data_IF_257165688405
#
_entry.id   IF_257165688405
#
_cell.length_a   1.000
_cell.length_b   1.000
_cell.length_c   1.000
_cell.angle_alpha   90.00
_cell.angle_beta   90.00
_cell.angle_gamma   90.00
#
_symmetry.space_group_name_H-M   'P 1'
#
loop_
_entity.id
_entity.type
_entity.pdbx_description
1 polymer ?
#
# COMPACT_ATOMS: atom_id res chain seq x y z
N UNK A 1 35.22 -18.89 11.98
CA UNK A 1 34.58 -17.27 11.53
C UNK A 1 35.40 -16.49 12.89
N UNK A 2 35.95 -15.39 12.52
CA UNK A 2 36.87 -14.54 13.27
C UNK A 2 36.11 -13.78 14.25
N UNK A 3 36.48 -13.41 15.32
CA UNK A 3 36.07 -11.84 15.87
C UNK A 3 36.59 -11.16 16.55
N UNK A 4 35.99 -9.99 16.55
CA UNK A 4 36.65 -9.17 17.09
C UNK A 4 35.81 -8.66 18.38
N UNK A 5 36.12 -8.31 19.20
CA UNK A 5 35.96 -7.73 20.54
C UNK A 5 34.84 -6.14 20.11
N UNK A 6 33.96 -6.33 20.51
CA UNK A 6 33.35 -4.49 21.02
C UNK A 6 33.37 -4.30 22.15
N UNK A 7 32.46 -2.88 22.46
CA UNK A 7 32.28 -2.72 24.34
C UNK A 7 30.79 -1.92 24.01
N UNK A 8 30.13 -2.16 24.84
CA UNK A 8 29.14 -1.09 25.19
C UNK A 8 28.72 -0.89 26.70
N UNK A 9 28.18 -0.60 27.58
CA UNK A 9 28.50 -0.07 29.06
C UNK A 9 28.06 -1.45 29.56
N UNK A 10 27.42 -2.49 29.05
CA UNK A 10 27.34 -3.74 29.59
C UNK A 10 28.84 -4.48 29.92
N UNK A 11 30.08 -4.16 29.37
CA UNK A 11 30.84 -5.14 29.19
C UNK A 11 31.22 -5.29 27.48
N UNK A 12 31.96 -6.66 27.65
CA UNK A 12 32.58 -6.95 26.10
C UNK A 12 31.68 -7.70 25.45
N UNK A 13 31.81 -7.83 23.96
CA UNK A 13 31.23 -8.75 23.23
C UNK A 13 31.42 -9.39 21.86
N UNK A 14 31.66 -10.68 21.76
CA UNK A 14 31.93 -10.86 20.26
C UNK A 14 31.41 -10.72 18.75
N UNK A 15 31.85 -9.79 18.16
CA UNK A 15 31.45 -9.83 17.19
C UNK A 15 31.99 -10.22 15.90
N UNK A 16 31.34 -10.80 14.97
CA UNK A 16 31.74 -11.16 13.58
C UNK A 16 32.85 -10.38 13.19
N UNK A 17 33.85 -10.43 12.22
CA UNK A 17 35.17 -9.19 12.12
C UNK A 17 34.61 -8.96 10.33
N UNK A 18 33.90 -9.47 10.06
CA UNK A 18 33.48 -8.86 8.65
C UNK A 18 32.02 -8.36 8.75
N UNK A 19 31.73 -8.13 9.80
CA UNK A 19 30.47 -7.01 9.88
C UNK A 19 30.68 -5.68 10.44
N UNK A 20 30.09 -4.81 10.40
CA UNK A 20 30.17 -3.32 10.81
C UNK A 20 29.22 -2.96 11.94
N UNK A 21 28.68 -3.92 12.47
CA UNK A 21 27.52 -3.60 13.70
C UNK A 21 28.52 -3.98 15.26
N UNK A 22 27.72 -3.17 16.25
CA UNK A 22 28.85 -3.45 16.89
C UNK A 22 28.02 -4.16 18.27
N UNK A 23 28.77 -3.62 19.72
CA UNK A 23 28.12 -4.62 20.73
C UNK A 23 26.55 -4.55 21.13
N UNK A 24 26.00 -3.47 20.57
CA UNK A 24 24.78 -3.25 21.27
C UNK A 24 23.51 -3.96 19.95
N UNK A 25 23.92 -3.90 18.79
CA UNK A 25 23.27 -4.91 17.80
C UNK A 25 23.41 -6.34 18.32
N UNK A 26 25.16 -6.50 18.30
CA UNK A 26 25.12 -7.94 18.61
C UNK A 26 24.22 -8.76 19.73
N UNK A 27 24.07 -8.05 21.05
CA UNK A 27 23.65 -8.79 21.62
C UNK A 27 21.92 -8.59 21.57
N UNK A 28 21.47 -7.63 20.45
CA UNK A 28 19.82 -7.70 20.43
C UNK A 28 20.02 -8.70 19.40
N UNK A 29 20.71 -9.32 18.42
CA UNK A 29 21.18 -10.53 17.87
C UNK A 29 21.10 -11.53 18.61
N UNK A 30 21.72 -11.47 19.58
CA UNK A 30 21.50 -13.25 20.36
C UNK A 30 20.43 -13.30 21.20
N UNK A 31 20.00 -12.00 21.56
CA UNK A 31 18.68 -11.48 22.96
C UNK A 31 17.52 -11.83 22.37
N UNK A 32 17.10 -11.67 21.08
CA UNK A 32 15.78 -11.71 20.30
C UNK A 32 15.96 -12.65 18.92
N UNK A 33 15.67 -14.18 19.35
CA UNK A 33 16.08 -15.21 18.47
C UNK A 33 14.28 -15.59 18.34
N UNK A 34 13.49 -14.65 17.94
CA UNK A 34 11.93 -14.76 17.33
C UNK A 34 11.72 -14.27 16.16
N UNK A 35 10.57 -15.17 15.70
CA UNK A 35 10.30 -15.36 14.11
C UNK A 35 11.67 -15.03 13.21
N UNK A 36 11.15 -14.99 12.14
CA UNK A 36 11.93 -14.64 10.82
C UNK A 36 11.63 -13.15 9.89
N UNK A 37 10.91 -12.67 10.84
CA UNK A 37 10.48 -11.41 10.21
C UNK A 37 11.56 -10.20 10.41
N UNK A 38 12.55 -9.46 9.69
CA UNK A 38 13.67 -8.67 10.08
C UNK A 38 13.06 -6.95 9.90
N UNK A 39 13.74 -6.63 10.27
CA UNK A 39 13.13 -5.25 10.05
C UNK A 39 13.47 -4.41 8.65
N UNK A 40 12.36 -3.67 8.10
CA UNK A 40 12.16 -3.56 6.53
C UNK A 40 13.70 -3.05 6.33
N UNK A 41 14.40 -3.15 4.83
CA UNK A 41 15.21 -2.08 4.34
C UNK A 41 14.82 -0.59 4.08
N UNK A 42 13.43 -0.64 3.99
CA UNK A 42 12.84 1.11 4.03
C UNK A 42 13.29 1.66 5.08
N UNK A 43 13.59 0.75 6.56
CA UNK A 43 13.60 1.81 7.68
C UNK A 43 15.08 1.66 7.80
N UNK A 44 15.28 0.93 7.15
CA UNK A 44 16.90 1.10 7.46
C UNK A 44 17.62 2.50 6.22
N UNK A 45 17.03 2.09 5.49
CA UNK A 45 16.99 3.73 4.21
C UNK A 45 16.53 4.89 4.82
N UNK A 46 15.48 4.61 5.62
CA UNK A 46 15.40 6.48 6.35
C UNK A 46 16.28 6.57 7.29
N UNK A 47 16.16 5.75 8.18
CA UNK A 47 17.76 5.94 9.42
C UNK A 47 18.62 6.31 8.55
N UNK A 48 19.19 5.70 7.28
CA UNK A 48 20.44 6.66 6.53
C UNK A 48 19.86 7.90 6.00
N UNK A 49 18.96 8.26 5.69
CA UNK A 49 18.94 9.84 5.05
C UNK A 49 18.41 10.81 6.57
N UNK A 50 17.69 9.76 7.61
CA UNK A 50 17.99 10.62 8.71
C UNK A 50 19.43 11.30 9.08
N UNK A 51 20.38 10.27 9.82
CA UNK A 51 21.60 9.92 9.82
C UNK A 51 22.47 10.98 9.18
N UNK A 52 22.07 11.51 8.02
CA UNK A 52 23.08 11.88 6.93
C UNK A 52 22.64 13.51 7.36
N UNK A 53 21.07 13.82 7.35
CA UNK A 53 20.75 15.09 7.60
C UNK A 53 21.06 15.71 8.89
N UNK A 54 20.83 14.83 10.03
CA UNK A 54 21.22 15.07 11.23
C UNK A 54 23.09 15.53 11.18
N UNK A 55 23.61 15.00 10.92
CA UNK A 55 25.23 15.07 10.44
C UNK A 55 25.42 16.49 9.68
N UNK A 56 24.43 16.33 8.90
CA UNK A 56 24.32 17.79 8.04
C UNK A 56 23.87 18.91 9.24
N UNK A 57 22.71 19.19 9.56
CA UNK A 57 22.23 19.72 10.61
C UNK A 57 23.17 20.69 12.16
N UNK A 58 23.91 19.12 12.49
CA UNK A 58 25.24 19.33 13.23
C UNK A 58 26.44 20.24 12.89
N UNK A 59 26.82 19.77 11.35
CA UNK A 59 27.87 20.72 11.03
C UNK A 59 26.96 21.96 11.18
N UNK A 60 26.11 22.46 10.44
CA UNK A 60 25.49 23.90 10.42
C UNK A 60 25.56 24.88 11.48
N UNK A 61 25.28 23.86 12.62
CA UNK A 61 24.63 24.60 13.96
C UNK A 61 26.59 24.59 14.87
N UNK A 62 27.38 23.94 14.12
CA UNK A 62 28.96 24.09 14.84
C UNK A 62 29.01 22.96 15.58
N UNK A 63 27.98 22.23 15.92
CA UNK A 63 28.46 20.98 16.51
C UNK A 63 29.46 19.95 16.51
N UNK A 64 29.13 19.56 15.06
CA UNK A 64 29.86 18.63 14.16
C UNK A 64 30.89 19.17 13.45
N UNK A 65 31.88 18.67 13.24
CA UNK A 65 33.50 19.14 12.40
C UNK A 65 32.77 18.46 10.43
N UNK A 66 33.33 19.20 9.59
CA UNK A 66 33.51 19.04 8.35
C UNK A 66 33.76 17.57 7.63
N UNK A 67 34.73 16.93 8.69
CA UNK A 67 35.50 15.57 8.47
C UNK A 67 34.47 14.70 8.52
N UNK A 68 33.87 14.41 10.01
CA UNK A 68 32.81 13.67 10.52
C UNK A 68 31.75 13.80 9.76
N UNK A 69 31.13 14.93 9.29
CA UNK A 69 29.89 15.18 8.45
C UNK A 69 30.07 14.27 7.27
N UNK A 70 31.17 14.49 6.22
CA UNK A 70 31.60 13.89 5.08
C UNK A 70 31.74 12.57 5.72
N UNK A 71 32.11 12.03 6.29
CA UNK A 71 32.15 9.98 6.46
C UNK A 71 30.90 9.56 6.65
N UNK A 72 29.72 10.26 7.80
CA UNK A 72 28.65 9.52 8.46
C UNK A 72 27.71 9.92 6.54
N UNK A 73 28.03 11.10 6.23
CA UNK A 73 27.44 10.97 4.91
C UNK A 73 27.52 10.09 4.03
N UNK A 74 28.56 9.83 3.40
CA UNK A 74 29.14 8.70 2.60
C UNK A 74 29.05 7.35 2.76
N UNK A 75 28.62 6.96 4.48
CA UNK A 75 28.54 5.51 4.81
C UNK A 75 27.06 5.52 4.15
N UNK A 76 26.40 6.95 5.20
CA UNK A 76 24.93 6.62 4.60
C UNK A 76 24.62 6.13 3.21
N UNK A 77 25.41 7.43 2.33
CA UNK A 77 24.99 7.00 0.45
C UNK A 77 25.76 5.49 0.36
N UNK A 78 26.40 4.60 0.88
CA UNK A 78 26.59 3.25 0.57
C UNK A 78 25.35 2.51 1.46
N UNK A 79 25.00 3.06 2.21
CA UNK A 79 23.62 2.27 2.31
C UNK A 79 22.40 2.27 1.88
N UNK A 80 22.13 3.76 1.34
CA UNK A 80 20.88 3.86 0.45
C UNK A 80 21.11 3.15 -0.85
N UNK A 81 22.51 3.30 -1.32
CA UNK A 81 22.54 2.21 -2.69
C UNK A 81 22.78 0.79 -2.22
N UNK A 82 22.24 0.21 -1.10
CA UNK A 82 22.06 -1.21 -0.96
C UNK A 82 23.53 -2.14 -0.81
N UNK A 83 24.44 -1.33 -0.68
CA UNK A 83 26.07 -1.73 -0.46
C UNK A 83 26.06 -2.78 0.84
N UNK A 84 25.43 -2.29 1.85
CA UNK A 84 25.67 -2.46 3.35
C UNK A 84 24.41 -3.27 3.48
N UNK A 85 23.49 -3.77 3.14
CA UNK A 85 22.42 -4.68 3.40
C UNK A 85 22.40 -5.41 4.37
N UNK A 86 23.80 -6.60 4.62
CA UNK A 86 24.04 -7.77 5.38
C UNK A 86 24.18 -7.08 6.70
N UNK A 87 24.30 -6.22 6.99
CA UNK A 87 24.92 -5.68 7.92
C UNK A 87 23.65 -4.89 9.10
N UNK A 88 22.50 -5.42 8.54
CA UNK A 88 21.05 -4.82 9.45
C UNK A 88 20.52 -6.27 9.14
N UNK A 89 20.84 -7.11 10.70
CA UNK A 89 20.58 -8.72 11.07
C UNK A 89 18.99 -8.57 11.76
N UNK A 90 19.17 -7.18 12.92
CA UNK A 90 17.92 -7.13 13.80
C UNK A 90 16.54 -7.56 13.23
N UNK A 91 15.51 -8.57 14.11
CA UNK A 91 14.30 -8.91 13.80
C UNK A 91 13.17 -7.36 14.32
N UNK A 92 12.43 -7.42 13.94
CA UNK A 92 11.22 -6.80 14.27
C UNK A 92 10.51 -7.05 15.73
N UNK A 93 10.77 -8.00 16.67
CA UNK A 93 10.85 -8.51 17.61
C UNK A 93 11.53 -8.03 18.56
N UNK A 94 11.82 -7.06 18.63
CA UNK A 94 12.77 -6.43 19.91
C UNK A 94 12.21 -5.27 20.19
N UNK A 95 12.88 -4.52 20.82
CA UNK A 95 12.73 -3.58 22.04
C UNK A 95 11.96 -2.26 21.00
N UNK A 96 10.34 -2.63 21.68
CA UNK A 96 9.53 -1.53 21.42
C UNK A 96 9.91 0.37 20.70
N UNK A 97 10.83 0.72 21.42
CA UNK A 97 11.30 1.45 21.06
C UNK A 97 11.99 1.86 19.96
N UNK A 98 12.42 0.46 19.18
CA UNK A 98 13.46 0.55 17.78
C UNK A 98 14.86 1.37 18.07
N UNK A 99 15.24 1.13 19.80
CA UNK A 99 16.62 1.20 19.93
C UNK A 99 18.14 0.94 19.62
N UNK A 100 17.27 -0.55 19.74
CA UNK A 100 18.57 -2.04 18.68
C UNK A 100 18.25 -1.25 17.41
N UNK A 101 17.48 -0.95 16.58
CA UNK A 101 17.76 -0.29 15.15
C UNK A 101 18.14 1.02 15.18
N UNK A 102 18.07 1.38 15.73
CA UNK A 102 18.69 2.74 15.46
C UNK A 102 20.31 2.60 15.98
N UNK A 103 21.06 1.92 17.16
CA UNK A 103 22.14 1.45 17.20
C UNK A 103 22.53 0.61 16.19
N UNK A 104 21.95 -0.46 15.86
CA UNK A 104 22.66 -1.22 14.61
C UNK A 104 22.75 0.16 13.26
N UNK A 105 22.65 0.97 12.66
CA UNK A 105 22.78 1.81 11.82
C UNK A 105 23.66 2.56 12.74
N UNK A 106 23.65 3.44 13.85
CA UNK A 106 25.02 3.97 14.58
C UNK A 106 25.95 3.47 14.26
N UNK A 107 26.44 2.19 15.10
CA UNK A 107 27.20 1.49 14.95
C UNK A 107 27.79 0.84 13.40
N UNK A 108 26.82 0.44 12.62
CA UNK A 108 27.23 0.19 11.13
C UNK A 108 27.93 1.70 10.59
N UNK A 109 27.35 2.56 10.66
CA UNK A 109 27.28 3.79 10.25
C UNK A 109 29.37 4.53 10.50
N UNK A 110 28.72 4.13 11.91
CA UNK A 110 31.13 4.80 13.07
C UNK A 110 31.89 3.69 12.78
N UNK A 111 31.62 2.60 12.29
CA UNK A 111 32.60 1.24 12.12
C UNK A 111 32.95 1.38 10.57
N UNK A 112 32.30 1.37 9.92
CA UNK A 112 32.44 1.83 8.07
C UNK A 112 33.25 3.01 7.98
N UNK A 113 33.04 4.08 8.64
CA UNK A 113 33.14 5.22 8.54
C UNK A 113 34.75 5.41 9.13
N UNK A 114 35.19 4.60 10.21
CA UNK A 114 36.33 4.88 10.85
C UNK A 114 37.83 3.75 9.91
N UNK A 115 36.77 2.78 9.28
CA UNK A 115 37.04 1.91 7.93
C UNK A 115 37.86 2.45 6.73
N UNK A 116 36.92 4.13 6.48
CA UNK A 116 37.32 4.60 5.64
C UNK A 116 38.73 5.69 6.08
N UNK A 117 38.41 5.93 7.06
CA UNK A 117 39.09 7.17 7.63
C UNK A 117 40.34 6.68 8.14
N UNK A 118 40.64 4.91 8.11
CA UNK A 118 42.00 4.43 8.14
C UNK A 118 42.20 4.18 9.77
N UNK A 119 41.21 5.19 10.82
CA UNK A 119 41.29 5.95 12.39
C UNK A 119 40.29 5.79 12.55
N UNK A 120 40.07 5.61 14.31
CA UNK A 120 39.09 5.53 15.31
C UNK A 120 38.85 7.34 15.35
N UNK A 121 37.98 7.67 14.14
CA UNK A 121 37.18 8.82 14.19
C UNK A 121 35.89 9.05 14.59
N UNK A 122 34.80 8.44 14.38
CA UNK A 122 33.78 8.08 14.73
C UNK A 122 33.11 7.39 15.86
N UNK A 123 32.33 7.89 16.75
CA UNK A 123 32.07 6.95 18.20
C UNK A 123 30.27 7.34 17.70
N UNK A 124 29.24 5.68 17.71
CA UNK A 124 28.31 5.38 17.18
C UNK A 124 27.60 6.56 18.30
N UNK A 125 27.45 6.82 19.54
CA UNK A 125 26.48 7.80 20.45
C UNK A 125 27.23 9.32 20.15
N UNK A 126 28.07 9.61 20.37
CA UNK A 126 29.12 10.92 20.69
C UNK A 126 28.78 11.85 19.12
N UNK A 127 29.23 10.87 18.17
CA UNK A 127 29.26 11.62 16.68
C UNK A 127 28.10 11.15 15.66
N UNK A 128 27.36 9.79 16.00
CA UNK A 128 26.45 9.75 14.41
C UNK A 128 25.12 9.91 15.49
N UNK A 129 24.98 9.91 16.77
CA UNK A 129 23.49 9.88 17.55
C UNK A 129 23.69 11.46 18.18
N UNK A 130 24.62 11.86 17.80
CA UNK A 130 24.35 13.88 18.16
C UNK A 130 23.44 14.52 17.57
N UNK A 131 23.08 15.02 19.29
CA UNK A 131 21.70 15.91 18.92
C UNK A 131 20.55 14.95 18.97
N UNK A 132 20.77 13.39 19.25
CA UNK A 132 19.72 12.75 19.12
C UNK A 132 18.95 11.40 19.81
N UNK A 133 18.03 10.97 20.36
CA UNK A 133 17.36 9.71 20.68
C UNK A 133 17.10 8.53 19.88
N UNK A 134 17.08 7.50 20.17
CA UNK A 134 16.07 6.50 19.85
C UNK A 134 14.43 6.59 19.83
N UNK A 135 13.93 7.56 21.12
CA UNK A 135 12.82 7.80 20.50
C UNK A 135 12.70 9.02 19.50
N UNK A 136 13.15 9.73 19.33
CA UNK A 136 12.99 10.85 18.61
C UNK A 136 13.57 10.77 16.68
N UNK A 137 14.39 9.84 16.84
CA UNK A 137 14.64 8.85 15.69
C UNK A 137 14.00 7.62 15.31
N UNK A 138 13.42 6.66 15.45
CA UNK A 138 13.41 6.18 15.10
C UNK A 138 11.41 6.44 14.69
N UNK A 139 10.50 7.05 15.31
CA UNK A 139 9.65 7.58 14.58
C UNK A 139 9.27 8.53 13.55
N UNK A 140 10.85 9.52 13.40
CA UNK A 140 10.66 9.84 12.63
C UNK A 140 11.28 9.31 11.19
N UNK A 141 11.99 8.10 11.29
CA UNK A 141 12.38 7.08 10.15
C UNK A 141 11.31 6.66 9.79
N UNK A 142 10.28 6.15 10.61
CA UNK A 142 8.87 5.54 10.64
C UNK A 142 8.02 6.78 9.42
N UNK A 143 8.39 8.02 9.80
CA UNK A 143 7.15 9.22 9.16
C UNK A 143 8.11 9.05 7.52
N UNK A 144 9.23 9.22 7.56
CA UNK A 144 10.02 9.46 6.66
C UNK A 144 10.05 8.19 5.43
N UNK A 145 9.85 6.92 5.87
CA UNK A 145 9.72 5.64 5.12
C UNK A 145 7.95 5.82 4.44
N UNK A 146 7.65 5.77 5.82
CA UNK A 146 6.07 5.36 4.92
C UNK A 146 5.68 6.67 4.37
N UNK A 147 6.09 8.17 4.13
CA UNK A 147 6.03 9.18 3.14
C UNK A 147 6.63 8.62 1.53
N UNK A 148 7.89 7.76 1.80
CA UNK A 148 8.50 7.88 0.41
C UNK A 148 8.32 6.68 -0.33
N UNK A 149 7.40 5.58 0.61
CA UNK A 149 6.60 4.45 0.06
C UNK A 149 5.66 4.70 -0.44
N UNK A 150 5.00 5.36 0.09
CA UNK A 150 3.93 6.00 -0.45
C UNK A 150 3.62 6.36 -1.92
N UNK A 151 4.23 7.65 -1.92
CA UNK A 151 5.06 8.60 -3.11
C UNK A 151 5.53 7.95 -4.14
N UNK A 152 6.70 7.06 -3.59
CA UNK A 152 7.50 6.23 -5.03
C UNK A 152 7.36 5.26 -5.48
N UNK A 153 6.76 4.27 -4.77
CA UNK A 153 6.26 3.20 -5.25
C UNK A 153 4.81 3.15 -5.21
N UNK A 154 3.73 3.45 -4.10
CA UNK A 154 2.52 3.10 -4.40
C UNK A 154 1.83 3.74 -5.27
N UNK A 155 1.80 5.40 -5.22
CA UNK A 155 1.22 5.85 -6.46
C UNK A 155 2.01 5.30 -7.78
N UNK A 156 2.74 5.56 -7.89
CA UNK A 156 3.31 5.24 -9.68
C UNK A 156 2.34 3.33 -9.87
N UNK A 157 2.16 2.57 -9.01
CA UNK A 157 1.80 1.42 -9.07
C UNK A 157 0.09 1.70 -9.54
N UNK A 158 -0.25 2.33 -8.39
CA UNK A 158 -1.75 2.76 -8.61
C UNK A 158 -2.19 3.67 -10.00
N UNK A 159 -1.26 4.80 -10.05
CA UNK A 159 -1.47 5.47 -11.61
C UNK A 159 -1.78 4.72 -12.90
N UNK A 160 -0.83 3.19 -12.72
CA UNK A 160 -0.53 2.87 -13.84
C UNK A 160 -1.76 1.98 -14.40
N UNK A 161 -2.47 1.34 -12.75
CA UNK A 161 -4.19 0.77 -12.93
C UNK A 161 -4.54 1.25 -13.56
N UNK A 162 -4.78 2.48 -12.77
CA UNK A 162 -5.65 3.70 -13.23
C UNK A 162 -5.66 3.92 -14.84
N UNK A 163 -4.33 4.34 -15.27
CA UNK A 163 -4.75 4.24 -16.65
C UNK A 163 -5.03 4.06 -17.42
N UNK A 164 -4.86 2.03 -17.01
CA UNK A 164 -5.00 0.51 -18.09
C UNK A 164 -6.55 0.49 -17.80
N UNK A 165 -7.18 0.78 -16.37
CA UNK A 165 -8.85 0.97 -16.41
C UNK A 165 -8.95 2.19 -17.57
N UNK A 166 -8.84 3.07 -17.81
CA UNK A 166 -8.92 4.72 -18.49
C UNK A 166 -9.01 3.56 -19.88
N UNK A 167 -7.69 3.01 -20.59
CA UNK A 167 -8.29 2.66 -21.76
C UNK A 167 -9.06 1.13 -22.03
N UNK A 168 -9.35 0.57 -20.94
CA UNK A 168 -9.94 -0.62 -20.96
C UNK A 168 -11.56 -0.02 -21.48
N UNK A 169 -12.26 1.21 -20.27
CA UNK A 169 -13.29 2.01 -20.54
C UNK A 169 -13.42 2.40 -22.04
N UNK A 170 -12.60 3.41 -22.68
CA UNK A 170 -12.34 3.57 -24.05
C UNK A 170 -12.27 2.40 -24.98
N UNK A 171 -11.97 1.21 -24.93
CA UNK A 171 -11.54 0.46 -25.63
C UNK A 171 -13.37 -0.49 -25.23
N UNK A 172 -13.93 -0.54 -24.60
CA UNK A 172 -15.19 -1.25 -24.38
C UNK A 172 -16.67 -0.13 -24.45
N UNK A 173 -16.61 1.10 -25.22
CA UNK A 173 -17.35 2.11 -25.47
C UNK A 173 -18.47 1.91 -26.53
N UNK A 174 -19.79 1.85 -25.97
CA UNK A 174 -21.33 0.72 -26.67
C UNK A 174 -21.08 0.30 -26.47
N UNK A 175 -20.75 -0.79 -25.54
CA UNK A 175 -21.15 -1.92 -25.01
C UNK A 175 -22.25 -2.15 -24.03
N UNK A 176 -23.39 -2.60 -24.89
CA UNK A 176 -24.30 -2.46 -22.98
C UNK A 176 -24.64 -4.37 -23.29
N UNK A 177 -24.75 -4.31 -22.05
CA UNK A 177 -24.92 -5.77 -20.89
C UNK A 177 -26.53 -5.54 -20.14
N UNK A 178 -26.07 -5.99 -19.30
CA UNK A 178 -27.15 -6.73 -17.96
C UNK A 178 -26.35 -6.20 -17.26
N UNK A 179 -26.69 -4.83 -16.51
CA UNK A 179 -26.32 -4.59 -14.97
C UNK A 179 -26.79 -5.93 -14.15
N UNK A 180 -26.27 -5.65 -12.80
CA UNK A 180 -26.92 -6.44 -11.43
C UNK A 180 -26.24 -6.41 -10.06
N UNK A 181 -27.66 -6.06 -9.77
CA UNK A 181 -27.55 -5.04 -8.19
C UNK A 181 -27.99 -7.14 -7.64
N UNK A 182 -27.35 -7.24 -5.88
CA UNK A 182 -27.71 -8.63 -5.61
C UNK A 182 -27.37 -9.87 -6.28
N UNK A 183 -26.41 -9.67 -6.91
CA UNK A 183 -26.11 -11.27 -8.62
C UNK A 183 -27.55 -11.15 -9.04
N UNK A 184 -28.64 -10.63 -8.92
CA UNK A 184 -30.03 -10.49 -9.96
C UNK A 184 -29.77 -9.27 -11.24
N UNK A 185 -29.99 -10.08 -12.16
CA UNK A 185 -30.36 -9.07 -13.46
C UNK A 185 -31.19 -7.75 -13.20
N UNK A 186 -30.67 -6.70 -13.88
CA UNK A 186 -30.66 -5.30 -13.35
C UNK A 186 -30.98 -4.62 -14.80
N UNK A 187 -31.55 -3.26 -14.78
CA UNK A 187 -31.65 -2.49 -16.11
C UNK A 187 -29.66 -2.55 -16.68
N UNK A 188 -29.87 -2.31 -17.93
CA UNK A 188 -28.55 -2.26 -18.76
C UNK A 188 -27.97 -1.12 -18.14
N UNK A 189 -26.66 -1.48 -18.49
CA UNK A 189 -25.65 -0.79 -18.33
C UNK A 189 -24.88 -0.74 -19.59
N UNK A 190 -23.57 0.26 -19.74
CA UNK A 190 -22.39 -0.09 -20.16
C UNK A 190 -21.77 -0.84 -19.47
N UNK A 191 -20.79 -1.42 -20.67
CA UNK A 191 -19.43 -2.46 -20.06
C UNK A 191 -18.51 -1.18 -19.67
N UNK A 192 -18.51 -0.04 -20.37
CA UNK A 192 -17.54 0.96 -20.06
C UNK A 192 -17.71 2.16 -18.94
N UNK A 193 -19.13 2.38 -18.65
CA UNK A 193 -20.07 2.62 -17.27
C UNK A 193 -19.81 1.56 -15.87
N UNK A 194 -19.13 0.52 -16.12
CA UNK A 194 -19.21 -0.22 -15.04
C UNK A 194 -17.43 -0.38 -14.47
N UNK A 195 -16.40 -0.31 -15.88
CA UNK A 195 -15.16 -0.19 -15.82
C UNK A 195 -14.52 1.37 -14.79
N UNK A 196 -15.71 2.18 -15.60
CA UNK A 196 -15.23 3.51 -14.92
C UNK A 196 -15.81 4.28 -13.52
N UNK A 197 -16.59 2.81 -12.69
CA UNK A 197 -17.03 3.03 -11.79
C UNK A 197 -15.41 2.45 -10.99
N UNK A 198 -14.40 1.15 -11.45
CA UNK A 198 -13.76 0.93 -10.79
C UNK A 198 -12.69 1.70 -10.91
N UNK A 199 -12.39 2.54 -12.28
CA UNK A 199 -11.20 3.60 -11.83
C UNK A 199 -11.74 4.64 -10.84
N UNK A 200 -12.41 5.16 -10.52
CA UNK A 200 -12.78 6.18 -9.63
C UNK A 200 -12.65 5.69 -8.41
N UNK A 201 -12.78 4.15 -8.20
CA UNK A 201 -12.45 3.59 -6.93
C UNK A 201 -11.26 3.93 -5.90
N UNK A 202 -10.33 3.61 -7.44
CA UNK A 202 -8.93 3.87 -7.52
C UNK A 202 -8.66 5.32 -7.72
N UNK A 203 -8.93 6.61 -8.11
CA UNK A 203 -8.75 8.12 -7.64
C UNK A 203 -9.11 8.35 -6.40
N UNK A 204 -10.17 7.96 -6.22
CA UNK A 204 -10.81 8.31 -4.75
C UNK A 204 -9.94 7.69 -3.88
N UNK A 205 -9.09 6.19 -3.85
CA UNK A 205 -8.38 5.72 -2.64
C UNK A 205 -6.95 6.81 -3.26
N UNK A 206 -6.90 7.48 -4.03
CA UNK A 206 -5.37 8.13 -4.37
C UNK A 206 -5.31 9.46 -3.35
N UNK A 207 -6.36 10.25 -3.92
CA UNK A 207 -6.45 11.47 -2.93
C UNK A 207 -7.33 11.34 -1.28
N UNK A 208 -7.23 10.19 -0.82
CA UNK A 208 -7.78 9.78 0.56
C UNK A 208 -5.77 9.24 0.85
N UNK A 209 -5.17 9.04 0.17
CA UNK A 209 -3.94 8.81 0.64
C UNK A 209 -2.80 9.88 0.43
N UNK A 210 -3.36 11.12 -0.45
CA UNK A 210 -2.47 12.38 -0.25
C UNK A 210 -3.14 13.03 0.63
N UNK A 211 -4.25 12.80 1.56
CA UNK A 211 -4.76 13.56 2.32
C UNK A 211 -3.71 13.39 3.70
N UNK A 212 -3.47 12.10 3.65
CA UNK A 212 -2.83 11.66 5.06
C UNK A 212 -1.22 11.76 4.71
N UNK A 213 -0.14 12.61 3.33
CA UNK A 213 1.15 12.85 3.83
C UNK A 213 1.50 13.56 4.42
N UNK A 214 -0.01 14.97 4.60
CA UNK A 214 0.92 16.03 5.39
C UNK A 214 1.49 15.80 6.87
N UNK A 215 0.48 14.71 7.68
CA UNK A 215 0.71 14.18 8.86
C UNK A 215 2.22 13.57 8.75
N UNK A 216 2.23 12.67 8.01
CA UNK A 216 3.40 12.11 7.73
C UNK A 216 4.54 12.64 7.93
N UNK A 217 4.69 13.63 7.00
CA UNK A 217 5.50 14.85 6.95
C UNK A 217 5.94 15.21 8.27
N UNK A 218 5.44 15.38 8.75
CA UNK A 218 5.83 15.85 10.39
C UNK A 218 6.64 14.97 11.39
N UNK A 219 8.04 15.66 11.62
CA UNK A 219 8.89 14.71 11.93
C UNK A 219 9.47 14.94 13.74
N UNK A 220 9.27 13.69 14.15
CA UNK A 220 9.78 13.88 15.76
C UNK A 220 10.83 14.35 16.23
N UNK A 221 12.26 14.34 15.59
CA UNK A 221 13.40 14.48 15.62
C UNK A 221 14.04 15.97 16.19
N UNK A 222 14.29 16.09 17.19
CA UNK A 222 14.43 17.09 17.82
C UNK A 222 14.08 17.11 19.32
N UNK A 223 12.92 16.15 19.58
CA UNK A 223 12.60 16.09 20.62
C UNK A 223 13.30 15.00 22.16
N UNK A 224 13.82 14.57 21.29
CA UNK A 224 14.96 13.61 22.05
C UNK A 224 14.78 12.61 22.94
N UNK A 225 14.86 12.57 24.53
CA UNK A 225 14.51 11.30 25.10
C UNK A 225 13.00 11.42 25.19
N UNK A 226 11.77 12.65 25.77
CA UNK A 226 11.34 12.56 26.47
C UNK A 226 10.15 14.00 25.33
N UNK A 227 10.36 14.57 24.50
CA UNK A 227 10.07 15.56 23.74
C UNK A 227 10.60 16.94 24.22
N UNK A 228 11.38 17.05 25.08
CA UNK A 228 11.96 18.61 25.52
C UNK A 228 13.27 19.03 24.43
N UNK A 229 13.83 18.32 23.81
CA UNK A 229 14.99 18.85 23.00
C UNK A 229 16.13 18.72 24.06
N UNK A 230 16.33 17.77 24.99
CA UNK A 230 17.60 17.78 25.89
C UNK A 230 18.29 17.48 25.26
N UNK A 231 19.38 18.26 25.04
CA UNK A 231 21.14 18.22 24.41
C UNK A 231 21.23 18.49 23.26
N UNK A 232 19.71 18.84 22.53
CA UNK A 232 20.05 19.08 21.19
C UNK A 232 20.34 20.70 21.40
N UNK A 233 20.98 21.35 20.07
CA UNK A 233 21.16 22.84 20.11
C UNK A 233 20.02 23.50 19.61
N UNK A 234 19.88 24.41 20.02
CA UNK A 234 18.51 25.54 19.40
C UNK A 234 18.48 25.38 17.92
N UNK A 235 17.19 24.72 17.20
CA UNK A 235 17.32 24.93 16.03
C UNK A 235 17.61 24.02 15.34
N UNK A 236 17.72 22.90 16.04
CA UNK A 236 18.08 21.34 15.38
C UNK A 236 17.47 20.95 14.30
N UNK A 237 15.75 20.72 15.32
CA UNK A 237 14.75 20.41 14.83
C UNK A 237 14.21 20.89 13.02
N UNK A 238 14.82 22.43 13.21
CA UNK A 238 13.97 23.07 11.90
C UNK A 238 15.39 22.50 11.10
N UNK A 239 16.52 22.95 11.31
CA UNK A 239 17.78 22.26 9.96
C UNK A 239 17.83 20.95 9.70
N UNK A 240 17.17 20.39 10.69
CA UNK A 240 17.48 18.22 9.97
C UNK A 240 15.98 18.32 9.21
N UNK A 241 14.82 18.81 9.69
CA UNK A 241 13.60 18.59 9.20
C UNK A 241 13.98 19.39 7.37
N UNK A 242 14.81 20.25 7.32
CA UNK A 242 15.14 21.18 6.23
C UNK A 242 16.04 20.32 5.39
N UNK A 243 17.42 19.44 6.35
CA UNK A 243 17.89 18.56 5.14
C UNK A 243 17.02 17.77 4.80
N UNK A 244 16.32 16.72 5.51
CA UNK A 244 15.55 15.79 5.01
C UNK A 244 14.74 16.05 3.61
N UNK A 245 14.63 17.80 3.61
CA UNK A 245 13.35 18.03 2.80
C UNK A 245 14.99 18.19 1.36
N UNK A 246 15.40 18.58 1.67
CA UNK A 246 17.06 18.69 0.59
C UNK A 246 17.09 17.55 -0.24
N UNK A 247 17.46 16.78 0.95
CA UNK A 247 17.87 15.20 0.57
C UNK A 247 16.78 13.91 -0.32
N UNK A 248 15.39 14.33 0.17
CA UNK A 248 14.58 13.36 -0.41
C UNK A 248 13.50 14.01 -1.06
N UNK A 249 13.96 15.77 -1.68
CA UNK A 249 12.60 16.21 -2.58
C UNK A 249 11.49 16.51 -1.94
N UNK A 250 11.16 16.22 -0.90
CA UNK A 250 9.69 16.24 -0.25
C UNK A 250 9.62 17.50 0.64
N UNK A 251 8.54 17.74 0.80
CA UNK A 251 8.41 18.85 2.02
C UNK A 251 7.85 18.33 3.28
N UNK A 252 9.11 18.16 4.13
CA UNK A 252 9.12 17.38 5.09
C UNK A 252 9.51 18.57 6.77
N UNK A 253 8.65 18.47 7.74
CA UNK A 253 8.85 19.88 8.57
C UNK A 253 8.95 19.34 9.52
N UNK A 254 9.55 20.18 10.59
CA UNK A 254 9.62 19.70 12.28
C UNK A 254 8.13 19.52 12.85
N UNK A 255 7.84 18.71 13.70
CA UNK A 255 6.28 18.75 13.85
C UNK A 255 6.26 19.63 15.31
N UNK A 256 5.01 20.24 15.44
CA UNK A 256 4.93 21.49 16.36
C UNK A 256 4.80 21.28 17.64
N UNK A 257 4.76 19.58 17.97
CA UNK A 257 4.17 19.40 19.51
C UNK A 257 5.30 18.32 19.50
N UNK A 258 6.28 17.90 19.93
CA UNK A 258 7.55 16.98 20.23
C UNK A 258 6.70 15.54 21.24
N UNK A 259 5.61 16.40 22.41
CA UNK A 259 5.39 15.30 23.08
C UNK A 259 4.54 14.08 22.72
N UNK A 260 3.80 15.07 21.31
CA UNK A 260 2.47 14.04 20.97
C UNK A 260 3.39 13.28 20.20
N UNK A 261 4.34 13.70 18.77
CA UNK A 261 4.99 12.77 17.83
C UNK A 261 6.02 11.38 18.70
N UNK A 262 6.52 11.55 19.71
CA UNK A 262 6.82 10.71 20.51
C UNK A 262 6.39 9.60 20.56
N UNK A 263 4.97 10.09 20.90
CA UNK A 263 3.95 8.57 21.94
C UNK A 263 3.01 8.70 20.74
N UNK A 264 2.06 9.58 20.00
CA UNK A 264 0.96 9.14 18.97
C UNK A 264 1.82 8.32 17.98
N UNK A 265 0.60 7.98 17.25
CA UNK A 265 1.28 7.28 15.88
C UNK A 265 -0.33 7.41 14.91
N UNK A 266 -1.25 8.15 15.27
CA UNK A 266 -2.46 8.25 14.54
C UNK A 266 -2.01 8.52 13.37
N UNK A 267 -1.00 9.28 12.80
CA UNK A 267 -0.71 9.95 11.42
C UNK A 267 -0.77 8.67 10.91
N UNK A 268 -0.10 7.11 11.00
CA UNK A 268 0.40 6.30 10.59
C UNK A 268 -1.04 5.48 10.58
N UNK A 269 -1.96 5.45 11.63
CA UNK A 269 -3.51 4.95 11.19
C UNK A 269 -4.00 5.42 10.64
N UNK A 270 -4.31 6.60 10.29
CA UNK A 270 -4.88 7.61 9.72
C UNK A 270 -4.59 7.13 7.83
N UNK A 271 -3.19 6.49 7.39
CA UNK A 271 -2.87 6.84 6.32
C UNK A 271 -3.04 5.01 5.86
N UNK A 272 -2.67 4.48 7.15
CA UNK A 272 -3.00 3.10 6.84
C UNK A 272 -4.50 2.67 6.69
N UNK A 273 -5.62 3.76 7.32
CA UNK A 273 -7.31 3.52 6.77
C UNK A 273 -7.27 3.89 5.77
N UNK A 274 -6.40 4.71 4.68
CA UNK A 274 -6.25 4.74 3.60
C UNK A 274 -6.20 3.64 2.66
N UNK A 275 -5.01 3.02 3.15
CA UNK A 275 -4.47 2.00 2.22
C UNK A 275 -5.85 1.30 2.43
N UNK A 276 -6.32 0.74 3.62
CA UNK A 276 -7.22 -0.06 3.90
C UNK A 276 -8.88 -0.18 3.25
N UNK A 277 -8.77 1.42 2.64
CA UNK A 277 -9.72 1.41 1.57
C UNK A 277 -9.55 1.43 0.29
N UNK A 278 -8.32 1.13 -0.03
CA UNK A 278 -7.70 0.98 -1.15
C UNK A 278 -8.22 -0.44 -1.82
N UNK A 279 -7.35 -1.18 -0.23
CA UNK A 279 -7.64 -2.63 -0.37
C UNK A 279 -9.33 -3.49 -0.32
N UNK A 280 -10.29 -2.18 -0.07
CA UNK A 280 -11.30 -2.90 0.23
C UNK A 280 -11.85 -2.25 -1.36
N UNK A 281 -11.43 -1.63 -1.94
CA UNK A 281 -11.90 -1.41 -3.43
C UNK A 281 -11.26 -2.60 -4.55
N UNK A 282 -9.86 -2.85 -4.08
CA UNK A 282 -9.02 -3.98 -5.12
C UNK A 282 -9.52 -4.90 -4.80
N UNK A 283 -10.32 -5.53 -4.00
CA UNK A 283 -11.49 -6.63 -3.36
C UNK A 283 -12.49 -6.88 -4.22
N UNK A 284 -12.99 -5.67 -4.13
CA UNK A 284 -14.11 -5.58 -4.84
C UNK A 284 -13.89 -5.94 -6.19
N UNK A 285 -13.21 -5.17 -6.64
CA UNK A 285 -12.85 -4.95 -8.66
C UNK A 285 -12.62 -6.54 -9.14
N UNK A 286 -11.92 -7.11 -8.42
CA UNK A 286 -11.17 -8.28 -8.33
C UNK A 286 -12.01 -9.22 -8.47
N UNK A 287 -13.26 -9.18 -7.34
CA UNK A 287 -14.17 -9.93 -7.71
C UNK A 287 -15.09 -9.89 -8.35
N UNK A 288 -15.27 -8.82 -9.14
CA UNK A 288 -16.43 -8.69 -10.13
C UNK A 288 -15.78 -8.86 -11.28
N UNK A 289 -14.53 -8.75 -12.17
CA UNK A 289 -13.79 -9.36 -12.83
C UNK A 289 -13.93 -10.68 -12.92
N UNK A 290 -13.43 -11.63 -11.03
CA UNK A 290 -14.10 -13.32 -11.69
C UNK A 290 -15.28 -13.56 -11.83
N UNK A 291 -16.00 -12.87 -11.70
CA UNK A 291 -17.49 -13.06 -11.76
C UNK A 291 -18.13 -12.53 -13.34
N UNK A 292 -17.50 -11.96 -13.91
CA UNK A 292 -17.53 -11.47 -15.15
C UNK A 292 -16.54 -12.60 -15.88
N UNK A 293 -15.74 -13.39 -15.89
CA UNK A 293 -14.55 -14.07 -15.88
C UNK A 293 -15.40 -15.74 -16.12
N UNK A 294 -16.36 -16.02 -15.00
CA UNK A 294 -16.43 -16.80 -14.69
C UNK A 294 -17.23 -18.06 -15.41
N UNK A 295 -16.99 -19.07 -15.38
CA UNK A 295 -17.95 -20.23 -16.73
C UNK A 295 -16.34 -21.10 -16.96
N UNK A 296 -16.17 -21.17 -18.74
CA UNK A 296 -16.38 -19.96 -19.44
C UNK A 296 -18.34 -20.15 -20.24
N UNK A 297 -18.62 -21.66 -19.84
CA UNK A 297 -20.00 -22.06 -20.63
C UNK A 297 -21.11 -22.14 -19.09
N UNK A 298 -20.31 -22.16 -18.42
CA UNK A 298 -21.56 -22.98 -17.57
C UNK A 298 -21.47 -21.10 -16.19
N UNK A 299 -20.73 -20.40 -16.55
CA UNK A 299 -20.93 -19.05 -15.01
C UNK A 299 -21.32 -17.49 -16.64
N UNK A 300 -21.16 -16.74 -16.25
CA UNK A 300 -21.93 -15.75 -16.64
C UNK A 300 -20.79 -15.08 -18.15
N UNK A 301 -19.34 -15.57 -17.74
CA UNK A 301 -18.85 -15.85 -19.43
C UNK A 301 -18.68 -14.30 -20.12
N UNK A 302 -18.84 -13.79 -19.72
CA UNK A 302 -19.20 -12.11 -20.29
C UNK A 302 -17.66 -11.55 -20.71
N UNK A 303 -16.50 -11.65 -19.77
CA UNK A 303 -15.16 -11.55 -20.31
C UNK A 303 -14.30 -12.53 -20.34
N UNK A 304 -13.28 -12.50 -21.48
CA UNK A 304 -12.31 -13.80 -21.66
C UNK A 304 -11.19 -13.07 -20.75
N UNK A 305 -10.36 -13.63 -19.57
CA UNK A 305 -9.50 -13.06 -19.14
C UNK A 305 -7.84 -13.90 -19.28
N UNK A 306 -6.49 -13.24 -19.45
CA UNK A 306 -5.62 -13.42 -20.19
C UNK A 306 -5.30 -15.14 -19.32
N UNK A 307 -4.62 -16.11 -20.22
CA UNK A 307 -4.33 -17.48 -19.58
C UNK A 307 -2.71 -17.39 -19.00
N UNK A 308 -2.34 -17.07 -18.27
CA UNK A 308 -1.13 -17.22 -17.78
C UNK A 308 -0.63 -18.47 -17.13
N UNK A 309 -1.18 -19.50 -16.32
CA UNK A 309 -1.14 -20.78 -16.36
C UNK A 309 -1.96 -21.96 -16.22
N UNK A 310 -1.11 -23.25 -16.04
CA UNK A 310 -2.48 -24.41 -16.04
C UNK A 310 -3.02 -24.47 -14.71
N UNK A 311 -4.42 -24.19 -14.91
CA UNK A 311 -5.49 -24.08 -13.24
C UNK A 311 -5.97 -25.17 -13.35
N UNK A 312 -5.17 -26.52 -13.34
CA UNK A 312 -5.47 -27.97 -12.86
C UNK A 312 -4.47 -28.58 -12.68
N UNK A 313 -4.36 -29.42 -12.17
CA UNK A 313 -3.35 -30.76 -12.43
C UNK A 313 -4.29 -31.54 -12.86
N UNK A 314 -5.52 -32.15 -12.84
CA UNK A 314 -6.52 -32.79 -13.39
C UNK A 314 -7.51 -32.60 -14.58
N UNK A 315 -7.40 -31.17 -14.58
CA UNK A 315 -8.55 -30.67 -15.74
C UNK A 315 -7.97 -29.81 -16.95
N UNK A 316 -7.24 -30.94 -18.16
CA UNK A 316 -6.62 -30.22 -19.00
C UNK A 316 -7.85 -29.13 -19.40
N UNK A 317 -6.85 -27.59 -19.53
CA UNK A 317 -7.39 -26.56 -20.75
C UNK A 317 -8.20 -25.52 -19.27
N UNK A 318 -8.30 -26.22 -18.00
CA UNK A 318 -8.76 -25.14 -17.31
C UNK A 318 -7.81 -23.82 -16.80
N UNK A 319 -8.48 -22.79 -17.02
CA UNK A 319 -7.97 -21.19 -16.63
C UNK A 319 -8.77 -20.67 -15.47
N UNK A 320 -7.44 -20.37 -14.64
CA UNK A 320 -8.33 -19.78 -13.28
C UNK A 320 -8.07 -18.32 -13.09
N UNK A 321 -9.00 -17.08 -12.50
CA UNK A 321 -8.65 -16.24 -12.32
C UNK A 321 -7.50 -15.72 -11.51
N UNK A 322 -6.43 -16.29 -11.15
CA UNK A 322 -5.14 -16.42 -10.34
C UNK A 322 -4.83 -14.78 -9.83
N UNK A 323 -4.96 -13.84 -10.66
CA UNK A 323 -4.15 -13.17 -10.40
C UNK A 323 -5.54 -12.06 -9.43
N UNK A 324 -7.00 -12.42 -9.86
CA UNK A 324 -7.94 -11.94 -9.04
C UNK A 324 -7.61 -12.45 -7.73
N UNK A 325 -7.89 -13.69 -7.72
CA UNK A 325 -7.62 -14.46 -6.27
C UNK A 325 -6.23 -13.77 -5.58
N UNK A 326 -4.58 -13.95 -5.88
CA UNK A 326 -3.57 -12.90 -5.37
C UNK A 326 -4.27 -11.65 -4.71
N UNK A 327 -4.74 -10.68 -5.61
CA UNK A 327 -5.26 -9.70 -5.11
C UNK A 327 -6.29 -9.72 -3.89
N UNK A 328 -7.13 -10.32 -4.03
CA UNK A 328 -7.95 -10.83 -2.76
C UNK A 328 -7.11 -11.29 -1.83
N UNK A 329 -6.66 -12.16 -1.62
CA UNK A 329 -5.27 -12.26 -0.65
C UNK A 329 -4.29 -11.08 0.41
N UNK A 330 -3.99 -10.19 -1.03
CA UNK A 330 -3.18 -9.23 -0.12
C UNK A 330 -4.58 -8.36 0.03
N UNK A 331 -5.32 -7.49 -0.39
CA UNK A 331 -6.42 -6.84 0.19
C UNK A 331 -6.62 -7.84 1.75
N UNK A 332 -7.13 -9.03 1.91
CA UNK A 332 -7.14 -9.66 3.60
C UNK A 332 -6.28 -9.10 3.99
N UNK A 333 -4.78 -9.17 3.86
CA UNK A 333 -3.57 -9.57 4.81
C UNK A 333 -3.46 -7.63 4.83
N UNK A 334 -3.80 -6.94 4.01
CA UNK A 334 -3.52 -5.57 4.53
C UNK A 334 -5.05 -4.83 5.39
N UNK A 335 -6.08 -5.70 5.46
CA UNK A 335 -6.95 -5.62 6.16
C UNK A 335 -6.73 -6.05 8.17
N UNK A 336 -5.40 -6.98 7.52
CA UNK A 336 -5.56 -7.49 9.35
C UNK A 336 -4.55 -6.78 9.17
N UNK A 337 -3.62 -6.19 8.97
CA UNK A 337 -2.52 -5.53 9.01
C UNK A 337 -2.55 -4.06 9.87
N UNK A 338 -4.09 -3.85 9.06
CA UNK A 338 -4.88 -1.97 9.71
C UNK A 338 -5.23 -2.69 11.15
N UNK A 339 -5.41 -3.72 11.69
CA UNK A 339 -5.83 -3.89 13.24
C UNK A 339 -4.55 -3.68 13.81
N UNK A 340 -3.39 -4.39 13.34
CA UNK A 340 -2.32 -4.50 13.76
C UNK A 340 -1.85 -2.77 14.29
N UNK A 341 -1.46 -2.08 13.11
CA UNK A 341 -0.84 -0.64 13.20
C UNK A 341 -2.24 0.09 14.54
N UNK A 342 -3.59 -0.23 14.31
CA UNK A 342 -4.37 0.39 15.04
C UNK A 342 -4.27 0.17 16.49
N UNK A 343 -3.98 -1.48 17.21
CA UNK A 343 -3.76 -1.59 18.52
C UNK A 343 -2.17 -1.09 19.08
N UNK A 344 -0.94 -1.42 17.62
CA UNK A 344 -0.17 -0.78 17.94
C UNK A 344 0.17 0.64 18.11
N UNK A 345 -0.54 1.54 17.80
CA UNK A 345 -0.59 2.72 17.96
C UNK A 345 -1.26 3.60 19.28
N UNK A 346 -2.26 2.80 19.76
CA UNK A 346 -2.85 3.22 21.04
C UNK A 346 -2.09 2.55 22.05
N UNK A 347 -0.93 2.16 21.88
CA UNK A 347 -0.15 1.12 23.23
C UNK A 347 0.88 2.06 24.03
N UNK A 348 0.80 3.51 23.41
CA UNK A 348 1.54 4.66 24.09
C UNK A 348 1.20 4.92 25.55
N UNK A 349 2.66 4.56 26.18
CA UNK A 349 2.68 5.15 27.66
C UNK A 349 3.18 6.71 28.20
N UNK A 350 2.55 7.33 28.43
CA UNK A 350 3.47 8.51 29.20
C UNK A 350 4.00 9.60 27.48
N UNK A 351 5.55 9.32 27.66
CA UNK A 351 6.28 10.19 27.22
C UNK A 351 6.90 9.31 25.35
N UNK A 352 6.10 7.64 25.52
CA UNK A 352 6.65 7.50 24.83
C UNK A 352 5.73 6.00 24.09
N UNK A 353 5.75 5.55 22.89
CA UNK A 353 5.25 4.22 22.44
C UNK A 353 6.13 3.33 22.28
N UNK A 354 5.90 1.82 22.72
CA UNK A 354 6.93 0.94 22.68
C UNK A 354 6.50 -0.24 21.71
N UNK A 355 5.53 -0.26 21.00
CA UNK A 355 5.42 -0.88 19.73
C UNK A 355 5.34 -0.45 18.13
N UNK A 356 6.81 0.51 18.05
CA UNK A 356 6.93 0.95 16.61
C UNK A 356 7.30 0.36 15.91
N UNK A 357 8.11 -0.73 15.99
CA UNK A 357 8.55 -1.89 15.34
C UNK A 357 7.42 -2.61 14.32
N UNK A 358 6.72 -3.27 15.18
CA UNK A 358 5.51 -3.81 14.83
C UNK A 358 4.62 -3.40 13.83
N UNK A 359 4.13 -1.97 14.22
CA UNK A 359 3.26 -0.61 13.48
C UNK A 359 4.02 -0.43 12.60
N UNK A 360 5.37 0.12 11.80
CA UNK A 360 5.57 0.20 10.71
C UNK A 360 6.15 -0.76 9.68
N UNK A 361 6.08 -1.99 10.63
CA UNK A 361 6.32 -3.53 9.48
C UNK A 361 5.18 -3.96 9.02
N UNK A 362 3.83 -3.97 9.42
CA UNK A 362 2.73 -3.83 8.60
C UNK A 362 2.31 -2.85 8.02
N UNK A 363 2.62 -1.48 8.45
CA UNK A 363 2.55 -0.52 7.36
C UNK A 363 3.27 -0.97 6.10
N UNK A 364 4.72 -0.73 6.21
CA UNK A 364 5.05 -1.45 5.01
C UNK A 364 4.97 -2.30 4.36
N UNK A 365 4.35 -3.09 5.03
CA UNK A 365 4.30 -4.46 4.01
C UNK A 365 2.84 -4.33 3.11
N UNK A 366 1.85 -3.74 4.25
CA UNK A 366 0.87 -2.95 3.39
C UNK A 366 0.88 -2.30 2.20
N UNK A 367 2.07 -1.53 2.26
CA UNK A 367 2.52 -0.68 1.21
C UNK A 367 2.97 -1.35 -0.46
N UNK A 368 3.97 -2.39 0.20
CA UNK A 368 4.68 -3.33 -0.29
C UNK A 368 3.91 -3.61 -1.06
N UNK A 369 2.88 -4.85 -0.69
CA UNK A 369 2.10 -5.82 -1.13
C UNK A 369 0.89 -5.15 -2.49
N UNK A 370 0.56 -3.61 -1.41
CA UNK A 370 -0.76 -3.30 -2.76
C UNK A 370 0.44 -3.07 -3.91
N UNK A 371 1.27 -2.47 -3.55
CA UNK A 371 2.44 -2.24 -4.66
C UNK A 371 2.07 -3.43 -6.43
N UNK A 372 2.81 -4.16 -5.21
CA UNK A 372 3.30 -5.36 -6.14
C UNK A 372 2.32 -6.24 -6.95
N UNK A 373 1.13 -6.03 -6.22
CA UNK A 373 -0.15 -6.77 -6.41
C UNK A 373 -0.88 -6.19 -7.30
N UNK A 374 -1.22 -4.81 -7.76
CA UNK A 374 -1.49 -3.84 -8.79
C UNK A 374 -0.89 -3.83 -9.69
N UNK A 375 0.35 -4.08 -9.87
CA UNK A 375 2.21 -4.30 -11.15
C UNK A 375 1.06 -6.21 -11.70
N UNK A 376 1.42 -6.97 -11.05
CA UNK A 376 1.14 -8.10 -11.31
C UNK A 376 -0.50 -8.20 -11.77
N UNK A 377 -1.48 -7.52 -11.26
CA UNK A 377 -2.80 -7.84 -11.48
C UNK A 377 -3.05 -6.96 -13.31
N UNK A 378 -2.26 -6.05 -12.83
CA UNK A 378 -2.34 -4.71 -14.06
C UNK A 378 -1.91 -5.59 -15.30
N UNK A 379 -0.29 -6.20 -15.71
CA UNK A 379 0.09 -6.58 -16.53
C UNK A 379 -0.57 -7.97 -16.75
N UNK A 380 -0.79 -8.89 -16.03
CA UNK A 380 -1.26 -10.37 -16.05
C UNK A 380 -2.84 -10.75 -16.26
N UNK A 381 -3.38 -9.37 -15.75
CA UNK A 381 -5.08 -9.59 -15.91
C UNK A 381 -5.86 -8.45 -16.72
N UNK A 382 -5.64 -7.55 -16.03
CA UNK A 382 -6.27 -6.04 -16.88
C UNK A 382 -5.94 -6.05 -18.15
N UNK A 383 -4.75 -5.79 -18.56
CA UNK A 383 -4.41 -5.18 -20.11
C UNK A 383 -5.13 -6.38 -21.06
N UNK A 384 -5.01 -7.80 -20.56
CA UNK A 384 -5.41 -8.43 -21.43
C UNK A 384 -7.32 -8.70 -21.68
N UNK A 385 -7.84 -7.90 -20.44
CA UNK A 385 -9.54 -8.59 -20.80
C UNK A 385 -9.82 -7.79 -21.99
N UNK A 386 -10.91 -8.62 -22.42
CA UNK A 386 -11.30 -8.82 -23.50
C UNK A 386 -13.07 -8.83 -23.13
N UNK A 387 -14.15 -7.94 -23.89
CA UNK A 387 -15.33 -7.84 -23.82
C UNK A 387 -16.00 -9.80 -24.77
N UNK A 388 -16.49 -10.42 -23.88
CA UNK A 388 -17.41 -11.55 -24.65
C UNK A 388 -18.39 -10.82 -25.40
N UNK A 389 -18.45 -9.83 -26.25
CA UNK A 389 -19.64 -9.07 -26.91
C UNK A 389 -20.85 -9.99 -26.99
N UNK A 390 -20.56 -11.44 -27.71
CA UNK A 390 -21.59 -11.97 -27.97
C UNK A 390 -22.44 -12.68 -26.77
N UNK A 391 -21.63 -13.05 -25.59
CA UNK A 391 -22.19 -13.56 -24.58
C UNK A 391 -23.26 -12.49 -23.36
N UNK A 392 -22.57 -11.04 -23.91
CA UNK A 392 -23.25 -9.70 -23.16
C UNK A 392 -24.65 -9.61 -24.09
N UNK A 393 -24.65 -9.66 -25.28
CA UNK A 393 -25.90 -9.22 -25.86
C UNK A 393 -26.75 -10.61 -25.62
N UNK A 394 -26.34 -12.01 -25.61
CA UNK A 394 -27.07 -13.29 -25.39
C UNK A 394 -27.84 -12.40 -23.85
N UNK A 395 -26.97 -12.44 -22.72
CA UNK A 395 -27.26 -12.07 -21.46
C UNK A 395 -28.21 -10.70 -21.34
N UNK A 396 -28.17 -10.01 -22.46
CA UNK A 396 -29.18 -8.62 -22.27
C UNK A 396 -30.20 -9.21 -22.58
N UNK A 397 -30.44 -9.37 -23.74
CA UNK A 397 -31.57 -10.09 -24.33
C UNK A 397 -32.50 -10.69 -24.14
N UNK A 398 -32.04 -11.84 -23.13
CA UNK A 398 -32.90 -12.73 -22.15
C UNK A 398 -33.23 -12.30 -20.75
N UNK A 399 -32.75 -10.85 -20.42
CA UNK A 399 -32.81 -10.25 -19.28
C UNK A 399 -34.37 -9.72 -18.96
N UNK A 400 -35.70 -10.21 -18.35
CA UNK A 400 -36.65 -10.03 -17.82
C UNK A 400 -36.63 -8.45 -17.74
N UNK A 401 -35.46 -7.69 -16.87
CA UNK A 401 -36.11 -6.57 -16.56
C UNK A 401 -35.71 -5.41 -17.76
N UNK A 402 -35.52 -5.86 -18.85
CA UNK A 402 -35.98 -5.19 -19.81
C UNK A 402 -37.27 -4.59 -20.19
N UNK A 403 -38.19 -5.45 -19.41
CA UNK A 403 -39.54 -5.24 -19.53
C UNK A 403 -39.89 -3.29 -19.38
N UNK A 404 -38.45 -3.36 -18.45
CA UNK A 404 -38.98 -1.63 -17.75
C UNK A 404 -38.88 -0.64 -18.32
N UNK A 405 -38.38 -0.68 -19.96
CA UNK A 405 -38.42 -0.02 -20.77
C UNK A 405 -39.66 0.05 -22.01
N UNK A 406 -40.89 -0.97 -20.98
CA UNK A 406 -42.10 -0.58 -21.34
C UNK A 406 -43.00 -0.05 -20.12
N UNK A 407 -42.19 0.34 -19.41
CA UNK A 407 -43.30 0.68 -18.26
C UNK A 407 -44.03 2.51 -18.42
N UNK A 408 -43.29 3.45 -19.88
CA UNK A 408 -44.03 4.67 -20.40
C UNK A 408 -45.22 4.06 -20.85
N UNK A 409 -44.97 2.97 -21.72
CA UNK A 409 -45.85 2.55 -22.33
C UNK A 409 -47.22 1.80 -22.08
N UNK A 410 -47.29 0.87 -21.39
CA UNK A 410 -48.01 0.24 -20.64
C UNK A 410 -48.20 0.16 -19.53
N UNK A 411 -47.38 0.92 -18.31
CA UNK A 411 -47.62 1.01 -17.51
C UNK A 411 -47.09 -0.50 -16.30
N UNK A 412 -46.51 0.21 -15.05
CA UNK A 412 -46.07 -0.93 -14.31
C UNK A 412 -46.36 -1.73 -14.22
N UNK A 413 -47.58 -2.10 -13.30
CA UNK A 413 -48.52 -3.59 -13.52
C UNK A 413 -48.71 -4.09 -14.91
N UNK A 414 -48.75 -3.72 -15.87
CA UNK A 414 -48.63 -4.43 -17.19
C UNK A 414 -47.47 -5.24 -17.67
N UNK A 415 -46.67 -4.44 -17.35
CA UNK A 415 -44.72 -4.72 -17.44
C UNK A 415 -44.53 -5.57 -16.57
N UNK A 416 -45.35 -5.68 -15.46
CA UNK A 416 -44.53 -6.97 -14.03
C UNK A 416 -45.28 -7.96 -14.53
N UNK A 417 -46.60 -8.09 -15.19
CA UNK A 417 -47.58 -8.86 -16.35
C UNK A 417 -46.59 -9.71 -17.20
N UNK A 418 -46.18 -8.77 -17.63
CA UNK A 418 -45.51 -9.48 -19.11
C UNK A 418 -44.15 -10.19 -18.83
N UNK A 419 -43.57 -9.54 -17.23
CA UNK A 419 -42.40 -10.58 -17.20
C UNK A 419 -42.49 -11.44 -16.45
N UNK A 420 -43.54 -11.41 -15.45
CA UNK A 420 -44.08 -12.81 -14.89
C UNK A 420 -44.33 -13.79 -16.06
N UNK A 421 -44.81 -13.30 -17.09
CA UNK A 421 -45.96 -14.82 -18.11
C UNK A 421 -44.50 -14.87 -18.77
N UNK A 422 -43.44 -14.02 -19.23
CA UNK A 422 -42.88 -14.60 -19.98
C UNK A 422 -41.44 -15.61 -18.97
N UNK A 423 -42.20 -15.37 -17.77
CA UNK A 423 -40.53 -15.83 -17.02
C UNK A 423 -41.54 -17.42 -16.89
N UNK A 424 -42.55 -17.45 -16.56
CA UNK A 424 -42.99 -18.52 -16.27
C UNK A 424 -43.24 -19.68 -17.22
N UNK A 425 -43.56 -18.74 -18.71
CA UNK A 425 -44.14 -20.01 -19.98
C UNK A 425 -42.91 -20.19 -20.66
N UNK A 426 -41.05 -18.99 -19.73
CA UNK A 426 -40.37 -19.40 -20.79
C UNK A 426 -40.22 -18.74 -22.57
N UNK A 427 -40.73 -18.05 -22.16
CA UNK A 427 -41.04 -17.26 -23.54
C UNK A 427 -40.36 -15.73 -23.58
N UNK A 428 -39.72 -14.97 -24.65
CA UNK A 428 -39.65 -13.76 -24.43
C UNK A 428 -40.81 -12.67 -24.35
N UNK A 429 -40.04 -11.68 -23.55
CA UNK A 429 -41.04 -10.53 -23.08
C UNK A 429 -42.10 -10.00 -24.58
N UNK A 430 -41.29 -10.00 -25.65
CA UNK A 430 -42.07 -9.83 -27.10
C UNK A 430 -43.25 -10.39 -26.98
N UNK A 431 -43.29 -11.46 -27.19
CA UNK A 431 -44.08 -13.23 -27.07
C UNK A 431 -45.42 -12.54 -25.91
N UNK A 432 -44.45 -12.11 -24.65
CA UNK A 432 -45.66 -12.27 -23.37
C UNK A 432 -46.08 -10.94 -23.51
N UNK A 433 -45.92 -10.04 -24.05
CA UNK A 433 -46.76 -8.66 -24.17
C UNK A 433 -47.88 -8.67 -25.58
N UNK A 434 -47.14 -9.53 -26.63
CA UNK A 434 -48.30 -9.79 -27.26
C UNK A 434 -49.20 -10.54 -26.98
N UNK A 435 -49.31 -11.75 -26.62
CA UNK A 435 -50.10 -12.65 -26.10
C UNK A 435 -51.32 -11.73 -25.00
N UNK A 436 -50.50 -11.20 -24.13
CA UNK A 436 -51.50 -10.72 -23.26
C UNK A 436 -52.10 -9.13 -23.89
N UNK A 437 -51.55 -8.70 -24.72
CA UNK A 437 -52.75 -7.80 -26.18
C UNK A 437 -52.06 -6.65 -25.90
N UNK A 438 -51.44 -5.99 -24.72
CA UNK A 438 -50.46 -4.69 -24.29
C UNK A 438 -50.51 -4.18 -25.44
N UNK A 439 -49.19 -4.33 -26.29
CA UNK A 439 -48.71 -3.43 -27.52
C UNK A 439 -49.03 -4.53 -28.78
N UNK A 440 -48.59 -4.11 -29.95
CA UNK A 440 -48.78 -4.54 -31.78
C UNK A 440 -47.26 -5.05 -31.33
N UNK A 441 -47.04 -5.60 -32.31
CA UNK A 441 -45.61 -5.99 -33.07
C UNK A 441 -44.78 -4.89 -33.02
N UNK A 442 -45.78 -3.97 -34.02
CA UNK A 442 -44.86 -3.07 -34.86
C UNK A 442 -44.46 -1.66 -33.49
N UNK A 443 -45.29 -1.75 -32.14
CA UNK A 443 -44.87 -0.56 -31.63
C UNK A 443 -44.04 -1.29 -30.51
N UNK A 444 -43.96 -2.70 -30.06
CA UNK A 444 -43.06 -3.15 -29.69
C UNK A 444 -41.58 -2.95 -30.00
N UNK A 445 -41.34 -3.20 -31.16
CA UNK A 445 -40.16 -3.21 -31.73
C UNK A 445 -39.68 -1.39 -31.98
N UNK A 446 -40.41 -0.39 -31.88
CA UNK A 446 -40.76 0.94 -32.08
C UNK A 446 -40.06 1.24 -30.71
N UNK A 447 -40.25 0.89 -29.28
CA UNK A 447 -40.45 1.26 -27.88
C UNK A 447 -39.33 0.15 -27.36
N UNK A 448 -39.37 -0.97 -28.24
CA UNK A 448 -38.40 -2.03 -27.36
C UNK A 448 -36.85 -1.27 -27.28
N UNK A 449 -35.97 -0.64 -26.76
CA UNK A 449 -34.36 -0.38 -27.14
C UNK A 449 -33.55 -0.03 -26.00
N UNK A 450 -33.29 -1.24 -25.66
CA UNK A 450 -32.59 -1.27 -24.37
C UNK A 450 -31.55 -0.45 -24.19
N UNK A 451 -30.48 -0.17 -25.39
CA UNK A 451 -29.16 0.41 -25.61
C UNK A 451 -29.98 2.34 -25.74
N UNK A 452 -30.88 2.03 -25.47
CA UNK A 452 -31.57 3.44 -25.01
C UNK A 452 -31.99 4.01 -23.75
N UNK A 453 -31.39 2.48 -22.58
CA UNK A 453 -31.78 2.62 -21.17
C UNK A 453 -30.56 3.04 -20.46
N UNK A 454 -29.48 3.20 -21.06
CA UNK A 454 -28.03 3.83 -20.50
C UNK A 454 -28.37 5.47 -20.41
#
# INVERSE_FOLDING_TARGET
MDYRTEHDSMGEVQVPIEKYWGAQTQRSFENFKIGTEKMPTEIVRAFAILKKAAAIANNRLGKLDERRKTLISGVCDEILEGKLNEHFPLVVWQTGSGTQSNMNVNEVIANRGNEMAGEKLLHPNDHVNMSQSSNDTFPTAMHIAAALEIEERLFPSLDTLIQSFERLMQENEGIVKTGRTHLQDATPISFSQEISGWKVMLEKSKEMLQLSLPGLRELALGGTAVGTGLNAPKGFDLEVAKAVSELTKKDFKTAANKFHSLTAKDELVFAHGALKALAANLMKIANDIRWLGSGPRCGLGEIFLPENEPGSSIMPGKVNPTQCEALTMVSLQVMANDVAVGMAASQGNFELNVYMPICIYNFLQSVRLLSDAMLSFNRNCVVGIKANKEKMQENLHRSLMLVTCLNPYIGYENAAKTAKKAFQENISLKEACLQLGFLTEEKFDEVFKPEEMI
#
